data_IF_450381032279
#
_entry.id   IF_450381032279
#
_cell.length_a   1.000
_cell.length_b   1.000
_cell.length_c   1.000
_cell.angle_alpha   90.00
_cell.angle_beta   90.00
_cell.angle_gamma   90.00
#
_symmetry.space_group_name_H-M   'P 1'
#
loop_
_entity.id
_entity.type
_entity.pdbx_description
1 polymer ?
#
# COMPACT_ATOMS: atom_id res chain seq x y z
N UNK A 1 -6.04 -7.00 -32.50
CA UNK A 1 -6.95 -7.98 -31.34
C UNK A 1 -5.93 -7.69 -30.10
N UNK A 2 -4.92 -8.15 -30.09
CA UNK A 2 -3.82 -8.17 -29.03
C UNK A 2 -3.31 -6.73 -28.50
N UNK A 3 -2.57 -5.44 -29.59
CA UNK A 3 -2.59 -4.35 -29.14
C UNK A 3 -3.98 -3.45 -27.79
N UNK A 4 -5.22 -3.79 -28.56
CA UNK A 4 -5.89 -2.81 -27.38
C UNK A 4 -5.86 -3.38 -26.40
N UNK A 5 -6.39 -4.67 -26.41
CA UNK A 5 -6.16 -5.74 -25.08
C UNK A 5 -4.98 -5.11 -24.06
N UNK A 6 -4.00 -5.10 -24.37
CA UNK A 6 -3.25 -4.69 -23.56
C UNK A 6 -3.10 -3.12 -23.35
N UNK A 7 -3.49 -2.25 -23.91
CA UNK A 7 -3.81 -1.13 -23.59
C UNK A 7 -4.81 -1.43 -22.30
N UNK A 8 -5.68 -2.08 -22.88
CA UNK A 8 -7.04 -1.82 -21.74
C UNK A 8 -6.59 -2.33 -20.55
N UNK A 9 -5.79 -3.54 -19.80
CA UNK A 9 -4.90 -4.18 -19.43
C UNK A 9 -3.99 -3.22 -18.18
N UNK A 10 -3.40 -2.13 -19.16
CA UNK A 10 -2.08 -1.64 -18.97
C UNK A 10 -3.63 -0.10 -18.08
N UNK A 11 -5.00 0.25 -18.64
CA UNK A 11 -5.50 1.37 -18.38
C UNK A 11 -6.09 0.59 -17.40
N UNK A 12 -6.47 -0.73 -16.99
CA UNK A 12 -7.09 -1.58 -15.75
C UNK A 12 -6.17 -1.28 -14.70
N UNK A 13 -4.84 -1.66 -14.96
CA UNK A 13 -3.98 -2.02 -13.64
C UNK A 13 -3.73 -0.58 -13.53
N UNK A 14 -3.12 0.47 -14.03
CA UNK A 14 -3.00 1.73 -13.65
C UNK A 14 -3.88 2.08 -12.90
N UNK A 15 -5.09 2.17 -13.19
CA UNK A 15 -6.36 3.30 -12.55
C UNK A 15 -6.81 2.16 -11.37
N UNK A 16 -6.55 0.89 -11.22
CA UNK A 16 -6.99 0.14 -10.21
C UNK A 16 -5.62 0.74 -9.17
N UNK A 17 -4.65 0.44 -9.43
CA UNK A 17 -3.17 1.14 -8.41
C UNK A 17 -3.73 2.13 -7.79
N UNK A 18 -3.71 2.87 -8.40
CA UNK A 18 -4.21 4.54 -8.08
C UNK A 18 -4.98 4.23 -7.32
N UNK A 19 -6.03 3.48 -7.62
CA UNK A 19 -7.35 3.66 -6.19
C UNK A 19 -6.58 3.23 -5.05
N UNK A 20 -6.41 1.73 -5.23
CA UNK A 20 -5.60 0.99 -3.99
C UNK A 20 -4.70 1.70 -3.13
N UNK A 21 -4.07 2.57 -3.72
CA UNK A 21 -2.99 3.47 -3.09
C UNK A 21 -3.46 4.14 -2.20
N UNK A 22 -4.53 4.99 -2.99
CA UNK A 22 -5.43 5.82 -1.97
C UNK A 22 -6.34 5.59 -0.83
N UNK A 23 -6.78 4.40 -1.34
CA UNK A 23 -7.31 3.24 0.30
C UNK A 23 -6.55 2.88 0.50
N UNK A 24 -5.49 2.35 0.64
CA UNK A 24 -4.29 2.12 2.01
C UNK A 24 -3.46 3.46 2.18
N UNK A 25 -3.52 4.48 1.45
CA UNK A 25 -2.58 5.24 2.48
C UNK A 25 -3.69 5.88 3.57
N UNK A 26 -5.09 5.92 3.08
CA UNK A 26 -5.82 6.11 3.99
C UNK A 26 -5.81 5.33 5.36
N UNK A 27 -6.29 3.93 5.20
CA UNK A 27 -5.69 3.00 5.97
C UNK A 27 -4.40 3.10 6.64
N UNK A 28 -2.93 2.99 6.38
CA UNK A 28 -1.94 3.87 6.61
C UNK A 28 -1.92 5.18 7.81
N UNK A 29 -2.48 5.94 7.41
CA UNK A 29 -3.02 7.28 8.13
C UNK A 29 -4.02 6.71 9.13
N UNK A 30 -4.53 6.26 9.08
CA UNK A 30 -5.43 5.46 10.51
C UNK A 30 -4.56 5.02 11.05
N UNK A 31 -4.01 3.84 10.89
CA UNK A 31 -3.40 2.92 11.40
C UNK A 31 -1.67 3.97 12.34
N UNK A 32 -1.18 4.64 11.73
CA UNK A 32 0.19 5.58 12.50
C UNK A 32 -0.38 6.69 13.26
N UNK A 33 -2.02 6.65 13.23
CA UNK A 33 -2.90 7.85 13.92
C UNK A 33 -2.38 9.72 13.30
N UNK A 34 -1.54 9.84 12.13
CA UNK A 34 -1.32 10.58 11.78
C UNK A 34 -2.58 12.11 11.65
N UNK A 35 -1.45 12.84 11.26
CA UNK A 35 -3.26 13.97 11.50
C UNK A 35 -3.94 14.33 10.70
N UNK A 36 -5.77 14.54 10.54
CA UNK A 36 -6.30 14.37 10.27
C UNK A 36 -6.73 15.65 9.54
N UNK A 37 -5.97 16.82 10.06
CA UNK A 37 -6.06 18.11 9.20
C UNK A 37 -5.47 18.32 8.42
N UNK A 38 -4.60 17.55 8.15
CA UNK A 38 -3.35 17.76 7.02
C UNK A 38 -4.06 17.57 5.56
N UNK A 39 -3.88 18.07 4.86
CA UNK A 39 -4.58 18.63 3.56
C UNK A 39 -4.54 16.93 2.15
N UNK A 40 -3.32 16.53 2.35
CA UNK A 40 -3.60 15.07 2.08
C UNK A 40 -4.03 14.08 2.85
N UNK A 41 -4.26 14.42 4.13
CA UNK A 41 -4.95 13.53 4.73
C UNK A 41 -6.52 13.58 4.71
N UNK A 42 -6.66 14.20 4.42
CA UNK A 42 -8.07 15.18 3.90
C UNK A 42 -8.80 14.59 2.89
N UNK A 43 -7.37 14.61 1.79
CA UNK A 43 -7.60 14.32 0.32
C UNK A 43 -8.28 12.50 0.24
N UNK A 44 -7.06 11.64 0.79
CA UNK A 44 -7.31 10.63 0.81
C UNK A 44 -8.38 9.87 1.26
N UNK A 45 -9.08 10.53 2.84
CA UNK A 45 -10.47 10.26 3.20
C UNK A 45 -11.56 10.81 2.50
N UNK A 46 -11.49 12.06 1.98
CA UNK A 46 -12.68 12.26 1.27
C UNK A 46 -12.71 11.21 -0.20
N UNK A 47 -11.60 11.04 -1.06
CA UNK A 47 -11.42 10.70 -2.32
C UNK A 47 -12.18 8.91 -2.27
N UNK A 48 -12.26 8.23 -0.96
CA UNK A 48 -12.62 6.70 -0.54
C UNK A 48 -13.55 6.92 0.39
N UNK A 49 -14.06 7.94 0.64
CA UNK A 49 -15.34 8.10 1.48
C UNK A 49 -16.87 7.58 0.98
N UNK A 50 -17.20 8.04 -0.68
CA UNK A 50 -17.93 7.06 -1.37
C UNK A 50 -18.08 5.76 -1.67
N UNK A 51 -16.92 5.43 -1.06
CA UNK A 51 -17.42 3.76 -1.35
C UNK A 51 -17.14 3.29 0.07
N UNK A 52 -16.78 3.63 1.20
CA UNK A 52 -16.75 3.23 2.33
C UNK A 52 -18.24 3.66 3.06
N UNK A 53 -18.17 5.02 3.05
CA UNK A 53 -19.63 5.21 3.51
C UNK A 53 -20.89 3.89 3.36
N UNK A 54 -21.55 2.89 2.10
CA UNK A 54 -21.99 1.76 2.50
C UNK A 54 -21.68 0.36 3.06
N UNK A 55 -19.99 0.43 3.07
CA UNK A 55 -19.52 -0.88 3.52
C UNK A 55 -19.52 -0.65 4.90
N UNK A 56 -19.09 0.52 5.90
CA UNK A 56 -19.04 0.61 7.17
C UNK A 56 -20.36 0.59 7.29
N UNK A 57 -21.65 0.17 6.88
CA UNK A 57 -22.92 0.10 7.88
C UNK A 57 -22.96 -1.62 8.24
N UNK A 58 -22.18 -2.52 7.13
CA UNK A 58 -21.65 -3.79 7.81
C UNK A 58 -20.68 -3.97 7.88
N UNK A 59 -19.72 -3.95 8.17
CA UNK A 59 -18.47 -3.81 9.16
C UNK A 59 -18.12 -2.95 10.14
N UNK A 60 -18.07 -3.06 11.18
CA UNK A 60 -17.47 -2.30 12.18
C UNK A 60 -16.18 -1.92 12.52
N UNK A 61 -16.10 -0.91 13.22
CA UNK A 61 -14.63 -0.48 13.22
C UNK A 61 -13.81 -1.60 14.66
N UNK A 62 -13.02 -1.86 14.32
CA UNK A 62 -12.30 -2.49 16.12
C UNK A 62 -11.29 -1.39 16.21
N UNK A 63 -10.74 -1.41 17.06
CA UNK A 63 -9.80 -1.16 17.90
C UNK A 63 -9.30 0.11 17.63
N UNK A 64 -10.64 1.04 16.65
CA UNK A 64 -9.90 2.32 16.43
C UNK A 64 -9.73 2.50 15.32
N UNK A 65 -9.47 1.14 14.23
CA UNK A 65 -9.64 0.88 13.26
C UNK A 65 -10.63 0.69 12.08
N UNK A 66 -10.83 1.27 11.11
CA UNK A 66 -11.54 1.14 9.68
C UNK A 66 -11.54 -0.32 9.23
N UNK A 67 -11.68 -1.26 9.94
CA UNK A 67 -11.66 -2.36 8.94
C UNK A 67 -12.60 -2.59 7.57
N UNK A 68 -13.69 -1.65 6.83
CA UNK A 68 -14.04 -1.16 6.01
C UNK A 68 -12.84 -0.93 4.56
N UNK A 69 -11.76 -0.47 5.16
CA UNK A 69 -11.14 0.30 3.83
C UNK A 69 -10.12 -1.15 3.97
N UNK A 70 -9.64 -1.93 4.82
CA UNK A 70 -9.19 -3.13 4.62
C UNK A 70 -9.77 -3.76 3.72
N UNK A 71 -11.38 -4.00 3.90
CA UNK A 71 -12.24 -4.61 2.86
C UNK A 71 -12.47 -4.04 1.66
N UNK A 72 -11.89 -2.99 1.67
CA UNK A 72 -12.25 -2.00 0.12
C UNK A 72 -11.34 -2.56 -0.42
N UNK A 73 -10.11 -2.21 0.30
CA UNK A 73 -8.48 -2.67 -1.10
C UNK A 73 -8.45 -3.66 -1.32
N UNK A 74 -9.32 -5.04 -0.53
CA UNK A 74 -9.43 -6.45 -0.94
C UNK A 74 -10.35 -7.04 -2.30
N UNK A 75 -11.20 -5.75 -2.04
CA UNK A 75 -12.15 -6.32 -2.72
C UNK A 75 -12.28 -5.77 -3.84
N UNK A 76 -11.47 -4.37 -3.96
CA UNK A 76 -10.84 -3.50 -5.18
C UNK A 76 -9.64 -4.04 -5.83
N UNK A 77 -8.97 -4.65 -4.92
CA UNK A 77 -8.03 -5.66 -5.11
C UNK A 77 -8.21 -6.78 -6.37
N UNK A 78 -9.34 -7.55 -6.13
CA UNK A 78 -9.81 -8.74 -6.24
C UNK A 78 -10.56 -8.19 -7.47
N UNK A 79 -10.95 -7.40 -7.51
CA UNK A 79 -12.01 -6.80 -9.19
C UNK A 79 -11.31 -6.60 -9.95
N UNK A 80 -9.95 -5.71 -9.77
CA UNK A 80 -8.39 -5.62 -10.60
C UNK A 80 -8.21 -6.72 -11.06
N UNK A 81 -7.92 -8.00 -10.52
CA UNK A 81 -7.37 -9.14 -10.78
C UNK A 81 -8.12 -9.51 -11.72
N UNK A 82 -9.61 -9.66 -10.99
CA UNK A 82 -10.03 -10.11 -12.22
C UNK A 82 -10.65 -9.81 -13.56
N UNK A 83 -10.78 -8.57 -13.48
CA UNK A 83 -10.94 -7.71 -15.21
C UNK A 83 -9.69 -8.16 -15.81
N UNK A 84 -8.19 -7.53 -15.26
CA UNK A 84 -7.09 -8.15 -15.47
C UNK A 84 -7.21 -9.59 -16.31
N UNK A 85 -7.26 -10.39 -15.52
CA UNK A 85 -7.74 -12.09 -16.24
C UNK A 85 -8.78 -12.19 -17.22
N UNK A 86 -9.97 -11.21 -17.11
CA UNK A 86 -11.07 -11.29 -18.16
C UNK A 86 -10.25 -11.17 -19.80
N UNK A 87 -10.02 -9.78 -19.28
CA UNK A 87 -9.09 -9.46 -20.83
C UNK A 87 -7.89 -9.95 -21.21
N UNK A 88 -7.29 -10.89 -20.35
CA UNK A 88 -5.80 -11.19 -20.84
C UNK A 88 -6.02 -12.77 -21.51
N UNK A 89 -7.22 -13.55 -20.77
CA UNK A 89 -7.38 -14.76 -20.90
C UNK A 89 -8.55 -15.27 -21.20
N UNK A 90 -10.19 -14.31 -21.02
CA UNK A 90 -11.75 -14.65 -21.31
C UNK A 90 -11.74 -15.12 -19.99
N UNK A 91 -11.34 -15.62 -18.91
CA UNK A 91 -11.49 -15.60 -17.26
C UNK A 91 -11.37 -15.12 -16.18
N UNK A 92 -12.67 -15.08 -15.04
CA UNK A 92 -11.66 -14.23 -14.48
C UNK A 92 -11.13 -15.06 -12.95
N UNK A 93 -11.25 -16.60 -13.55
CA UNK A 93 -10.12 -17.26 -12.62
C UNK A 93 -11.55 -17.65 -11.79
N UNK A 94 -10.73 -18.68 -10.65
CA UNK A 94 -11.84 -19.08 -9.37
C UNK A 94 -11.57 -17.76 -8.47
N UNK A 95 -12.80 -17.64 -7.36
CA UNK A 95 -12.83 -16.33 -6.62
C UNK A 95 -12.01 -16.95 -5.46
N UNK A 96 -12.00 -17.82 -4.63
CA UNK A 96 -11.13 -18.32 -3.32
C UNK A 96 -9.47 -17.74 -3.61
N UNK A 97 -9.49 -18.26 -5.55
CA UNK A 97 -7.56 -18.14 -5.93
C UNK A 97 -7.37 -16.65 -5.55
N UNK A 98 -8.47 -16.09 -6.32
CA UNK A 98 -8.64 -14.37 -6.43
C UNK A 98 -8.24 -13.48 -5.07
N UNK A 99 -8.86 -14.46 -4.01
CA UNK A 99 -8.64 -14.02 -2.70
C UNK A 99 -7.39 -13.98 -2.02
N UNK A 100 -6.80 -15.06 -2.32
CA UNK A 100 -6.04 -15.26 -2.05
C UNK A 100 -4.56 -14.58 -2.39
N UNK A 101 -5.05 -13.80 -3.78
CA UNK A 101 -3.95 -12.94 -4.66
C UNK A 101 -3.92 -11.90 -4.09
N UNK A 102 -5.56 -11.51 -3.98
CA UNK A 102 -5.86 -9.99 -3.78
C UNK A 102 -5.21 -9.89 -1.88
N UNK A 103 -5.30 -10.54 -1.36
CA UNK A 103 -4.40 -10.78 -0.20
C UNK A 103 -2.95 -10.27 0.05
N UNK A 104 -2.35 -11.15 -0.64
CA UNK A 104 -1.02 -11.05 -1.02
C UNK A 104 -0.80 -9.78 -2.07
N UNK A 105 -1.20 -9.31 -3.09
CA UNK A 105 -1.17 -8.04 -2.99
C UNK A 105 -1.51 -6.81 -2.34
N UNK A 106 -2.54 -7.24 -1.41
CA UNK A 106 -2.62 -5.49 -0.77
C UNK A 106 -1.84 -5.85 0.12
N UNK A 107 -1.24 -6.37 1.08
CA UNK A 107 0.41 -7.00 1.46
C UNK A 107 1.30 -6.23 1.00
N UNK A 108 1.15 -6.39 -0.17
CA UNK A 108 2.73 -6.06 -1.04
C UNK A 108 2.87 -4.48 -0.65
N UNK A 109 0.95 -4.24 -1.62
CA UNK A 109 1.35 -2.71 -1.66
C UNK A 109 1.07 -1.83 -0.36
N UNK A 110 0.68 -2.14 0.83
CA UNK A 110 1.50 -2.10 2.34
C UNK A 110 3.20 -1.77 2.66
N UNK A 111 3.47 -2.98 1.90
CA UNK A 111 4.91 -2.90 2.23
C UNK A 111 5.85 -1.88 1.38
N UNK A 112 5.36 -1.70 0.04
CA UNK A 112 5.46 -0.77 -1.03
C UNK A 112 5.09 0.87 -0.73
N UNK A 113 4.54 1.05 -0.24
CA UNK A 113 4.17 2.41 0.23
C UNK A 113 4.82 2.46 1.42
N UNK A 114 5.48 2.11 2.72
CA UNK A 114 6.19 1.98 3.33
C UNK A 114 7.36 2.24 3.09
N UNK A 115 8.28 1.65 1.38
CA UNK A 115 9.38 1.15 0.98
C UNK A 115 9.64 2.59 0.62
N UNK A 116 8.34 3.25 -0.20
CA UNK A 116 8.52 4.63 -0.93
C UNK A 116 8.63 5.78 0.14
N UNK A 117 7.51 5.82 1.19
CA UNK A 117 7.80 6.54 2.26
C UNK A 117 8.83 7.27 2.66
N UNK A 118 9.77 5.56 3.23
CA UNK A 118 11.00 6.16 3.65
C UNK A 118 12.15 6.40 2.87
N UNK A 119 11.98 5.91 1.62
CA UNK A 119 13.02 7.08 0.05
C UNK A 119 12.40 8.29 0.63
N UNK A 120 11.68 9.11 0.79
CA UNK A 120 10.99 10.15 0.73
C UNK A 120 11.44 10.47 2.13
N UNK A 121 11.70 10.14 3.06
CA UNK A 121 12.19 10.66 4.16
C UNK A 121 13.17 10.90 4.20
N UNK A 122 14.29 10.23 3.59
CA UNK A 122 15.75 9.90 3.75
C UNK A 122 15.62 11.31 2.82
N UNK A 123 15.04 11.27 1.37
CA UNK A 123 15.55 12.58 0.67
C UNK A 123 15.39 13.74 1.42
N UNK A 124 13.88 13.87 1.92
CA UNK A 124 13.35 15.03 2.46
C UNK A 124 14.54 15.55 3.61
N UNK A 125 15.13 14.21 4.60
CA UNK A 125 16.59 15.22 5.27
C UNK A 125 17.41 15.64 4.74
N UNK A 126 17.87 15.49 3.65
CA UNK A 126 18.85 16.03 3.04
C UNK A 126 18.78 17.02 2.10
N UNK A 127 17.30 17.43 1.54
CA UNK A 127 16.95 18.48 0.64
C UNK A 127 16.40 19.69 1.87
N UNK A 128 15.68 19.04 2.46
CA UNK A 128 15.06 20.00 3.62
C UNK A 128 14.57 19.93 4.70
N UNK A 129 15.79 19.75 5.35
CA UNK A 129 15.78 19.09 6.88
C UNK A 129 14.69 20.34 7.93
N UNK A 130 13.83 19.44 8.39
CA UNK A 130 12.97 20.33 9.31
C UNK A 130 12.08 21.20 8.76
N UNK A 131 11.65 20.82 7.34
CA UNK A 131 10.37 21.28 6.40
C UNK A 131 9.13 20.98 7.70
N UNK A 132 8.20 22.01 7.46
CA UNK A 132 7.17 22.31 8.53
C UNK A 132 5.60 21.70 7.04
N UNK A 133 6.29 21.51 5.54
CA UNK A 133 5.17 21.47 4.73
C UNK A 133 4.40 20.18 4.63
N UNK A 134 3.08 20.43 4.83
CA UNK A 134 2.08 19.27 5.02
C UNK A 134 2.52 17.79 4.41
N UNK A 135 2.94 17.56 2.93
CA UNK A 135 4.01 16.23 2.81
C UNK A 135 4.92 15.89 3.78
N UNK A 136 5.87 16.68 4.05
CA UNK A 136 6.59 16.31 4.85
C UNK A 136 6.68 15.82 6.29
N UNK A 137 5.61 16.37 7.26
CA UNK A 137 5.19 15.98 7.94
C UNK A 137 4.79 14.78 7.89
N UNK A 138 3.27 14.39 6.59
CA UNK A 138 2.99 12.61 6.80
C UNK A 138 3.48 11.76 6.96
N UNK A 139 4.98 12.22 5.68
CA UNK A 139 5.97 11.05 5.50
C UNK A 139 6.66 11.31 6.55
N UNK A 140 7.32 11.29 7.75
CA UNK A 140 7.60 11.35 9.20
C UNK A 140 6.75 10.96 10.17
N UNK A 141 5.36 11.13 9.96
CA UNK A 141 4.28 10.27 10.56
C UNK A 141 4.16 9.05 10.38
N UNK A 142 4.17 8.58 8.96
CA UNK A 142 4.00 7.32 8.67
C UNK A 142 5.07 6.65 8.61
N UNK A 143 6.90 6.91 8.90
CA UNK A 143 7.91 6.61 8.72
C UNK A 143 8.03 5.83 10.57
N UNK A 144 7.74 7.31 11.56
CA UNK A 144 8.56 7.28 12.72
C UNK A 144 8.04 5.93 13.35
N UNK A 145 7.13 5.43 13.74
CA UNK A 145 6.82 3.98 14.01
C UNK A 145 7.07 3.02 13.81
N UNK A 146 7.48 2.92 12.59
CA UNK A 146 8.99 1.73 11.62
C UNK A 146 10.33 1.80 11.93
N UNK A 147 10.74 3.16 12.02
CA UNK A 147 12.25 3.33 12.74
C UNK A 147 12.46 3.51 13.68
N UNK A 148 11.46 3.93 14.58
CA UNK A 148 11.15 4.10 16.22
C UNK A 148 12.03 2.86 16.84
N UNK A 149 11.61 1.15 15.96
CA UNK A 149 12.44 -0.16 16.86
C UNK A 149 13.90 0.28 16.45
N UNK A 150 14.05 0.56 14.89
CA UNK A 150 14.87 0.34 14.48
C UNK A 150 16.54 1.38 14.95
N UNK A 151 15.69 2.56 15.20
CA UNK A 151 16.87 3.43 16.29
C UNK A 151 17.29 3.17 17.75
N UNK A 152 16.50 2.52 18.72
CA UNK A 152 16.72 2.06 19.69
C UNK A 152 17.51 0.79 20.06
N UNK A 153 18.26 0.47 18.46
CA UNK A 153 18.93 -0.71 17.91
C UNK A 153 20.61 0.24 17.75
N UNK A 154 20.45 1.02 17.41
CA UNK A 154 21.71 1.93 16.94
C UNK A 154 22.57 2.39 17.49
N UNK A 155 22.98 2.78 17.80
CA UNK A 155 23.81 3.91 18.80
C UNK A 155 23.98 5.14 17.69
N UNK A 156 23.99 6.53 18.72
CA UNK A 156 23.65 7.72 18.33
C UNK A 156 25.17 8.05 17.53
N UNK A 157 25.26 7.53 16.25
CA UNK A 157 26.14 8.11 15.05
C UNK A 157 26.01 9.52 15.03
N UNK A 158 26.06 10.41 15.20
CA UNK A 158 25.92 12.09 15.70
C UNK A 158 25.48 12.82 14.44
N UNK A 159 23.85 12.50 14.48
CA UNK A 159 22.94 13.13 14.12
C UNK A 159 22.66 12.45 12.76
N UNK A 160 22.98 11.69 12.16
CA UNK A 160 22.83 10.82 10.81
C UNK A 160 21.40 9.44 11.42
N UNK A 161 20.61 9.94 10.76
CA UNK A 161 19.86 8.20 11.00
C UNK A 161 20.16 7.39 10.10
N UNK A 162 20.95 6.62 10.88
CA UNK A 162 20.81 4.59 9.89
C UNK A 162 19.94 4.02 9.88
N UNK A 163 18.70 4.38 10.58
CA UNK A 163 18.28 3.13 10.89
C UNK A 163 17.16 3.42 9.52
N UNK A 164 16.99 4.05 8.39
CA UNK A 164 16.49 3.64 7.17
C UNK A 164 17.28 2.59 6.13
N UNK A 165 18.41 2.12 6.53
CA UNK A 165 19.41 1.14 5.96
C UNK A 165 17.95 -0.49 6.24
N UNK A 166 18.64 -0.39 8.00
CA UNK A 166 17.94 -1.47 8.40
C UNK A 166 16.39 -1.66 7.85
N UNK A 167 15.84 -0.60 8.05
CA UNK A 167 14.17 -0.44 7.63
C UNK A 167 14.15 -1.24 6.16
N UNK A 168 14.84 -0.76 5.12
CA UNK A 168 14.87 -1.04 4.07
C UNK A 168 15.10 -2.42 3.95
N UNK A 169 16.31 -3.21 4.88
CA UNK A 169 16.39 -4.51 4.87
C UNK A 169 15.26 -5.37 5.45
N UNK A 170 14.90 -4.86 6.47
CA UNK A 170 13.74 -5.69 6.79
C UNK A 170 12.09 -5.59 5.76
N UNK A 171 12.11 -4.44 4.93
CA UNK A 171 10.65 -4.92 4.12
C UNK A 171 11.38 -5.38 2.99
N UNK A 172 12.62 -5.59 2.33
CA UNK A 172 13.01 -5.98 1.18
C UNK A 172 13.25 -7.82 1.60
N UNK A 173 13.28 -7.92 2.65
CA UNK A 173 13.51 -9.48 3.39
C UNK A 173 12.22 -10.00 3.17
N UNK A 174 11.30 -9.33 3.77
CA UNK A 174 10.09 -9.64 4.19
C UNK A 174 9.28 -9.98 2.26
N UNK A 175 9.57 -9.23 1.42
CA UNK A 175 9.21 -8.92 0.12
C UNK A 175 9.30 -10.31 -0.32
N UNK A 176 11.05 -10.03 -0.41
CA UNK A 176 11.54 -11.51 -0.91
C UNK A 176 11.15 -12.87 -0.40
N UNK A 177 11.04 -12.85 1.36
CA UNK A 177 11.29 -14.09 1.43
C UNK A 177 9.78 -14.81 1.73
N UNK A 178 8.21 -13.69 2.03
CA UNK A 178 7.68 -13.62 2.56
C UNK A 178 6.33 -13.64 1.22
N UNK A 179 6.55 -12.00 0.57
CA UNK A 179 5.06 -12.31 -0.43
C UNK A 179 5.76 -12.71 -1.77
N UNK A 180 6.33 -12.90 -2.15
CA UNK A 180 6.96 -13.08 -3.78
C UNK A 180 7.03 -14.66 -3.64
N UNK A 181 7.40 -15.49 -2.26
CA UNK A 181 7.54 -16.97 -2.66
C UNK A 181 5.79 -17.01 -1.95
N UNK A 182 5.15 -16.57 -1.55
CA UNK A 182 3.58 -17.23 -1.39
C UNK A 182 2.97 -17.05 -2.81
N UNK A 183 3.55 -15.56 -3.79
CA UNK A 183 2.41 -15.29 -4.52
C UNK A 183 2.87 -16.57 -6.20
N UNK A 184 4.34 -16.95 -5.98
CA UNK A 184 4.85 -17.87 -6.42
C UNK A 184 4.13 -19.52 -5.57
N UNK A 185 3.97 -19.77 -4.70
CA UNK A 185 3.49 -21.16 -3.90
C UNK A 185 2.06 -20.78 -4.32
N UNK A 186 1.45 -19.97 -4.79
CA UNK A 186 -0.16 -19.88 -4.93
C UNK A 186 -0.43 -19.82 -6.36
N UNK A 187 0.70 -20.44 -7.73
CA UNK A 187 0.68 -20.19 -8.80
C UNK A 187 0.28 -18.78 -9.28
N UNK A 188 0.88 -17.48 -8.34
CA UNK A 188 -0.31 -16.00 -9.28
C UNK A 188 0.74 -15.73 -10.60
N UNK A 189 -0.32 -15.73 -11.88
CA UNK A 189 0.16 -14.98 -13.04
C UNK A 189 1.07 -14.18 -13.25
N UNK A 190 2.18 -13.78 -13.88
CA UNK A 190 2.57 -12.91 -14.01
C UNK A 190 2.23 -11.66 -14.11
N UNK A 191 1.03 -11.94 -15.04
CA UNK A 191 0.47 -10.57 -15.13
C UNK A 191 -0.49 -9.61 -13.93
N UNK A 192 -0.07 -10.49 -13.22
CA UNK A 192 -1.25 -10.19 -11.71
C UNK A 192 0.08 -9.58 -10.58
N UNK A 193 0.90 -9.87 -10.68
CA UNK A 193 2.25 -9.80 -10.08
C UNK A 193 2.79 -8.28 -10.13
N UNK A 194 2.26 -7.37 -11.15
CA UNK A 194 2.07 -6.26 -11.73
C UNK A 194 1.35 -5.42 -10.68
N UNK A 195 0.28 -5.77 -9.96
CA UNK A 195 -0.28 -5.18 -8.98
C UNK A 195 0.15 -5.67 -7.50
N UNK A 196 1.46 -6.02 -7.10
CA UNK A 196 1.75 -5.96 -6.21
C UNK A 196 2.67 -5.01 -5.63
#
# INVERSE_FOLDING_TARGET
MLGLNNAAIYIVQTLGSLYLLIVMLRFILQLVRADFYNPLSQFAVRATQPLLRPMRRIIPSLFGLDMSSLVLAILVQMLVMALTLLLAYGTTGNPLQLLIWSLIGVTALFLNIFFFALIISVILSWVAPGSHNPGAELVNQICDPFLAPFRRLLPNLGGLDISPILAFMAIKLIDMLVINNLAAMTGMPEILRLLM
#
